data_IF_034044265059
#
_entry.id   IF_034044265059
#
_cell.length_a   1.000
_cell.length_b   1.000
_cell.length_c   1.000
_cell.angle_alpha   90.00
_cell.angle_beta   90.00
_cell.angle_gamma   90.00
#
_symmetry.space_group_name_H-M   'P 1'
#
loop_
_entity.id
_entity.type
_entity.pdbx_description
1 polymer ?
#
# COMPACT_ATOMS: atom_id res chain seq x y z
N UNK A 1 -2.76 -16.32 -11.52
CA UNK A 1 -1.72 -17.19 -10.47
C UNK A 1 -1.94 -16.94 -9.17
N UNK A 2 -2.20 -15.57 -8.56
CA UNK A 2 -2.35 -15.85 -6.81
C UNK A 2 -3.57 -15.73 -6.24
N UNK A 3 -4.02 -16.05 -4.82
CA UNK A 3 -5.08 -16.00 -4.32
C UNK A 3 -5.46 -14.20 -4.40
N UNK A 4 -6.77 -13.80 -3.77
CA UNK A 4 -6.69 -12.89 -2.91
C UNK A 4 -6.11 -11.62 -2.49
N UNK A 5 -6.53 -10.83 -2.17
CA UNK A 5 -5.77 -9.39 -0.91
C UNK A 5 -5.76 -9.83 0.10
N UNK A 6 -6.79 -11.06 0.62
CA UNK A 6 -7.06 -11.01 1.93
C UNK A 6 -6.23 -12.37 2.64
N UNK A 7 -5.55 -13.67 1.29
CA UNK A 7 -4.30 -14.47 1.28
C UNK A 7 -3.45 -14.37 2.53
N UNK A 8 -2.63 -15.45 3.39
CA UNK A 8 -1.51 -14.74 3.73
C UNK A 8 -0.11 -13.98 2.97
N UNK A 9 -0.09 -14.33 2.03
CA UNK A 9 1.12 -13.57 0.74
C UNK A 9 0.60 -13.05 -0.41
N UNK A 10 -0.49 -12.25 -0.27
CA UNK A 10 -1.28 -11.05 -1.12
C UNK A 10 -0.20 -10.17 -1.80
N UNK A 11 1.23 -10.01 -1.76
CA UNK A 11 1.98 -9.11 -2.14
C UNK A 11 1.87 -9.95 -3.56
N UNK A 12 1.82 -9.52 -4.61
CA UNK A 12 1.90 -9.46 -6.27
C UNK A 12 3.85 -9.55 -6.46
N UNK A 13 4.25 -8.63 -6.08
CA UNK A 13 5.77 -8.39 -6.16
C UNK A 13 6.68 -8.86 -5.16
N UNK A 14 6.18 -9.61 -3.97
CA UNK A 14 7.03 -10.10 -2.75
C UNK A 14 6.39 -11.25 -2.16
N UNK A 15 6.93 -12.51 -1.69
CA UNK A 15 6.59 -13.52 -0.85
C UNK A 15 6.50 -12.93 0.48
N UNK A 16 6.48 -11.31 0.80
CA UNK A 16 6.11 -11.43 2.31
C UNK A 16 4.85 -11.75 3.25
N UNK A 17 4.96 -12.36 4.13
CA UNK A 17 4.04 -12.56 4.66
C UNK A 17 3.01 -11.28 5.07
N UNK A 18 1.67 -10.87 5.10
CA UNK A 18 0.88 -9.99 5.57
C UNK A 18 0.76 -9.55 6.74
N UNK A 19 0.90 -10.58 8.14
CA UNK A 19 1.09 -10.16 9.29
C UNK A 19 2.76 -9.68 9.44
N UNK A 20 3.93 -9.51 8.77
CA UNK A 20 5.02 -8.79 8.89
C UNK A 20 5.33 -7.38 7.71
N UNK A 21 3.79 -7.06 6.92
CA UNK A 21 3.84 -5.92 6.30
C UNK A 21 4.90 -4.30 6.83
N UNK A 22 4.57 -4.43 8.44
CA UNK A 22 5.16 -3.01 9.64
C UNK A 22 6.38 -3.33 9.59
N UNK A 23 6.98 -4.98 9.44
CA UNK A 23 8.30 -4.97 10.02
C UNK A 23 9.33 -4.69 8.23
N UNK A 24 9.57 -2.76 8.98
CA UNK A 24 10.55 -2.55 7.46
C UNK A 24 12.09 -1.60 8.59
N UNK A 25 12.43 -2.37 9.27
CA UNK A 25 13.62 -2.05 9.87
C UNK A 25 14.82 -1.90 9.52
N UNK A 26 14.67 -2.67 8.69
CA UNK A 26 15.88 -2.43 7.23
C UNK A 26 15.64 -1.39 5.88
N UNK A 27 14.49 -0.56 6.27
CA UNK A 27 14.42 0.44 5.45
C UNK A 27 14.55 2.12 6.17
N UNK A 28 14.53 2.14 7.48
CA UNK A 28 14.64 3.16 8.02
C UNK A 28 16.15 3.47 9.00
N UNK A 29 17.15 2.48 8.95
CA UNK A 29 18.66 2.34 9.64
C UNK A 29 19.58 2.15 8.36
N UNK A 30 20.13 3.53 8.05
CA UNK A 30 21.30 4.10 6.64
C UNK A 30 21.95 2.96 6.71
N UNK A 31 22.57 1.78 7.69
CA UNK A 31 23.51 0.88 7.58
C UNK A 31 23.14 -0.25 7.04
N UNK A 32 21.90 -1.01 7.18
CA UNK A 32 21.51 -2.46 6.80
C UNK A 32 21.81 -2.35 4.94
N UNK A 33 22.66 -3.76 4.88
CA UNK A 33 22.92 -4.40 3.26
C UNK A 33 21.50 -3.98 2.51
N UNK A 34 22.61 -3.61 1.62
CA UNK A 34 21.82 -3.61 0.05
C UNK A 34 21.39 -4.72 -0.74
N UNK A 35 21.58 -6.23 0.28
CA UNK A 35 21.62 -7.62 -0.22
C UNK A 35 20.49 -8.55 0.97
N UNK A 36 20.06 -7.41 1.51
CA UNK A 36 18.30 -7.93 1.99
C UNK A 36 17.16 -8.05 1.67
N UNK A 37 17.19 -6.53 0.21
CA UNK A 37 15.88 -7.22 -0.34
C UNK A 37 15.87 -8.11 -1.52
N UNK A 38 17.20 -8.86 -1.86
CA UNK A 38 17.44 -9.79 -3.11
C UNK A 38 16.35 -11.29 -3.10
N UNK A 39 16.28 -11.52 -1.49
CA UNK A 39 15.58 -12.70 -0.96
C UNK A 39 13.85 -12.79 -0.67
N UNK A 40 13.48 -12.01 -1.78
CA UNK A 40 11.87 -12.13 -1.35
C UNK A 40 10.81 -11.24 -2.68
N UNK A 41 11.31 -10.75 -3.66
CA UNK A 41 11.03 -10.98 -4.58
C UNK A 41 10.40 -12.03 -5.46
N UNK A 42 9.09 -11.70 -6.11
CA UNK A 42 8.46 -12.84 -7.16
C UNK A 42 8.73 -12.44 -8.56
N UNK A 43 9.57 -13.80 -9.00
CA UNK A 43 9.20 -13.99 -10.59
C UNK A 43 8.42 -14.67 -10.90
N UNK A 44 8.15 -14.82 -12.51
CA UNK A 44 7.33 -15.60 -12.93
C UNK A 44 7.45 -17.26 -12.76
N UNK A 45 8.79 -17.35 -12.53
CA UNK A 45 9.02 -18.70 -12.22
C UNK A 45 8.89 -19.20 -10.83
N UNK A 46 8.93 -18.26 -9.66
CA UNK A 46 8.62 -19.10 -8.31
C UNK A 46 6.94 -19.01 -8.41
N UNK A 47 6.55 -18.10 -9.17
CA UNK A 47 4.59 -18.71 -9.35
C UNK A 47 4.47 -19.77 -9.73
N UNK A 48 4.86 -19.99 -11.09
CA UNK A 48 4.82 -21.39 -11.65
C UNK A 48 5.21 -22.65 -11.08
N UNK A 49 6.60 -22.53 -9.90
CA UNK A 49 6.90 -23.69 -9.09
C UNK A 49 5.65 -23.68 -8.05
N UNK A 50 5.45 -22.80 -7.43
CA UNK A 50 4.47 -22.50 -5.71
C UNK A 50 3.02 -23.15 -6.78
N UNK A 51 2.42 -22.82 -7.93
CA UNK A 51 1.35 -23.06 -8.23
C UNK A 51 1.58 -24.85 -8.89
N UNK A 52 2.63 -25.33 -9.16
CA UNK A 52 2.64 -26.69 -9.66
C UNK A 52 2.83 -27.40 -8.39
N UNK A 53 3.75 -27.13 -7.25
CA UNK A 53 3.31 -27.92 -6.14
C UNK A 53 2.05 -27.83 -5.49
N UNK A 54 1.13 -26.69 -5.20
CA UNK A 54 0.06 -26.43 -4.93
C UNK A 54 -1.09 -27.43 -5.73
N UNK A 55 -0.80 -27.40 -7.07
CA UNK A 55 -1.61 -28.25 -8.18
C UNK A 55 -1.40 -30.07 -7.32
N UNK A 56 -0.16 -30.11 -7.39
CA UNK A 56 0.48 -31.44 -7.49
C UNK A 56 0.06 -32.52 -5.48
N UNK A 57 -0.19 -31.03 -4.51
CA UNK A 57 -0.81 -31.26 -3.11
C UNK A 57 -2.08 -31.77 -3.17
N UNK A 58 -2.59 -30.95 -4.35
CA UNK A 58 -4.50 -30.63 -4.54
C UNK A 58 -4.51 -32.31 -4.61
N UNK A 59 -3.79 -33.17 -5.77
CA UNK A 59 -4.46 -34.12 -6.15
C UNK A 59 -3.93 -35.60 -5.20
N UNK A 60 -2.60 -34.89 -4.83
CA UNK A 60 -2.46 -36.11 -3.32
C UNK A 60 -2.98 -36.48 -2.28
N UNK A 61 -3.70 -35.24 -2.03
CA UNK A 61 -3.74 -34.70 -0.61
C UNK A 61 -5.64 -35.66 -0.18
N UNK A 62 -6.32 -35.61 -1.57
CA UNK A 62 -7.63 -35.92 -1.25
C UNK A 62 -8.60 -35.24 -0.38
N UNK A 63 -8.20 -33.94 0.20
CA UNK A 63 -8.52 -33.20 1.24
C UNK A 63 -9.55 -31.78 0.30
N UNK A 64 -10.98 -31.94 1.01
CA UNK A 64 -11.38 -30.93 0.16
C UNK A 64 -10.95 -29.25 0.72
N UNK A 65 -9.60 -29.30 1.28
CA UNK A 65 -9.04 -28.17 1.93
C UNK A 65 -8.32 -27.88 2.28
N UNK A 66 -6.79 -27.18 1.54
CA UNK A 66 -5.77 -27.31 2.01
C UNK A 66 -4.94 -26.14 1.97
N UNK A 67 -4.27 -25.46 2.54
CA UNK A 67 -3.67 -24.14 2.70
C UNK A 67 -2.79 -23.94 1.74
N UNK A 68 -3.00 -22.51 0.81
CA UNK A 68 -2.31 -21.90 -0.26
C UNK A 68 -1.26 -21.33 0.55
N UNK A 69 -1.40 -20.94 2.10
CA UNK A 69 -0.10 -20.73 2.49
C UNK A 69 1.19 -21.49 2.52
N UNK A 70 0.87 -22.44 2.12
CA UNK A 70 2.16 -23.05 1.69
C UNK A 70 2.92 -23.17 0.74
N UNK A 71 2.14 -22.36 -0.43
CA UNK A 71 2.38 -22.08 -1.70
C UNK A 71 2.93 -20.85 -1.94
N UNK A 72 3.00 -20.04 -0.52
CA UNK A 72 2.85 -18.58 -1.06
C UNK A 72 2.00 -17.62 -1.77
N UNK A 73 0.79 -18.33 -1.66
CA UNK A 73 -0.53 -18.14 -2.12
C UNK A 73 -0.53 -18.50 -3.45
N UNK A 74 -0.15 -18.84 -4.07
CA UNK A 74 0.03 -19.34 -5.56
C UNK A 74 -0.75 -20.40 -5.75
N UNK A 75 -1.67 -20.27 -6.43
CA UNK A 75 -2.73 -21.36 -6.89
C UNK A 75 -3.10 -21.96 -8.24
N UNK A 76 -2.36 -20.96 -9.01
CA UNK A 76 -2.61 -21.27 -10.86
C UNK A 76 -1.44 -20.86 -11.16
N UNK A 77 -0.76 -21.14 -12.88
CA UNK A 77 0.40 -20.71 -13.15
C UNK A 77 -0.28 -18.82 -13.87
N UNK A 78 0.64 -18.15 -13.82
CA UNK A 78 0.68 -16.85 -14.30
C UNK A 78 0.46 -16.70 -15.74
N UNK A 79 -0.45 -15.36 -15.93
CA UNK A 79 -1.31 -15.88 -17.70
C UNK A 79 0.24 -15.27 -18.64
N UNK A 80 1.31 -14.84 -18.05
CA UNK A 80 2.77 -14.32 -19.13
C UNK A 80 3.62 -15.61 -18.83
N UNK A 81 3.58 -15.52 -20.40
CA UNK A 81 4.33 -16.79 -20.58
C UNK A 81 6.00 -16.36 -21.06
N UNK A 82 6.57 -15.43 -20.36
CA UNK A 82 8.15 -14.66 -20.26
C UNK A 82 8.82 -15.91 -19.51
N UNK A 83 10.06 -15.60 -19.47
CA UNK A 83 11.03 -16.00 -18.37
C UNK A 83 10.80 -16.27 -17.16
N UNK A 84 11.67 -17.45 -16.47
CA UNK A 84 11.07 -17.51 -15.16
C UNK A 84 11.84 -16.44 -14.28
N UNK A 85 12.95 -16.10 -14.67
CA UNK A 85 13.89 -15.01 -14.04
C UNK A 85 13.28 -13.91 -13.90
N UNK A 86 12.05 -13.64 -14.68
CA UNK A 86 11.53 -12.50 -14.99
C UNK A 86 10.63 -11.81 -13.56
N UNK A 87 10.87 -11.08 -13.11
CA UNK A 87 10.22 -10.02 -11.81
C UNK A 87 8.99 -9.55 -12.15
N UNK A 88 7.82 -10.04 -11.80
CA UNK A 88 6.67 -9.36 -11.61
C UNK A 88 6.58 -8.20 -11.37
N UNK A 89 7.59 -7.32 -10.70
CA UNK A 89 7.28 -5.82 -10.80
C UNK A 89 7.87 -5.01 -11.68
N UNK A 90 8.60 -5.87 -13.08
CA UNK A 90 8.90 -5.21 -14.37
C UNK A 90 8.06 -5.45 -15.06
N UNK A 91 6.70 -6.45 -15.06
CA UNK A 91 5.55 -7.03 -15.87
C UNK A 91 4.49 -6.48 -15.22
N UNK A 92 4.82 -5.24 -14.39
CA UNK A 92 3.26 -5.30 -13.72
C UNK A 92 3.27 -3.96 -13.05
N UNK A 93 3.64 -2.90 -13.19
CA UNK A 93 3.86 -1.58 -12.67
C UNK A 93 3.12 -1.25 -11.47
N UNK A 94 3.95 -1.11 -10.31
CA UNK A 94 2.31 -0.12 -9.05
C UNK A 94 1.49 0.74 -9.52
N UNK A 95 0.42 0.21 -9.46
CA UNK A 95 -0.60 0.92 -10.20
C UNK A 95 -1.48 2.45 -9.52
N UNK A 96 -0.61 3.83 -9.75
CA UNK A 96 -0.58 4.67 -8.28
C UNK A 96 -2.20 4.85 -7.84
N UNK A 97 -2.96 4.62 -8.86
CA UNK A 97 -4.50 4.86 -8.57
C UNK A 97 -4.84 4.21 -7.47
N UNK A 98 -4.34 2.56 -7.54
CA UNK A 98 -5.54 1.89 -6.59
C UNK A 98 -4.36 1.96 -5.14
N UNK A 99 -3.28 2.35 -5.09
CA UNK A 99 -2.00 3.39 -4.18
C UNK A 99 -2.86 4.08 -3.49
N UNK A 100 -3.13 5.60 -4.39
CA UNK A 100 -3.92 6.41 -3.87
C UNK A 100 -5.45 6.73 -2.94
N UNK A 101 -6.00 5.81 -3.68
CA UNK A 101 -7.38 5.10 -3.20
C UNK A 101 -7.03 4.55 -1.73
N UNK A 102 -6.21 3.74 -1.72
CA UNK A 102 -6.00 2.73 -0.54
C UNK A 102 -5.58 3.34 0.42
N UNK A 103 -4.52 4.30 0.22
CA UNK A 103 -3.91 5.03 1.71
C UNK A 103 -4.79 5.81 1.86
N UNK A 104 -5.29 6.93 1.02
CA UNK A 104 -6.16 7.86 2.10
C UNK A 104 -7.54 7.31 2.43
N UNK A 105 -8.33 6.80 1.97
CA UNK A 105 -9.31 6.00 2.54
C UNK A 105 -9.15 5.18 4.15
N UNK A 106 -8.15 4.29 3.55
CA UNK A 106 -7.50 4.22 4.90
C UNK A 106 -7.38 4.78 6.32
N UNK A 107 -6.49 5.84 5.65
CA UNK A 107 -6.22 6.78 6.62
C UNK A 107 -7.20 7.65 7.15
N UNK A 108 -8.35 8.04 6.62
CA UNK A 108 -9.54 8.64 6.90
C UNK A 108 -10.16 7.57 7.91
N UNK A 109 -10.32 6.30 7.33
CA UNK A 109 -11.13 5.40 8.16
C UNK A 109 -10.61 4.75 9.92
N UNK A 110 -9.20 4.97 9.70
CA UNK A 110 -8.88 5.08 10.77
C UNK A 110 -8.67 6.27 11.98
N UNK A 111 -8.73 7.47 11.32
CA UNK A 111 -8.83 8.54 11.72
C UNK A 111 -10.18 8.81 12.36
N UNK A 112 -11.15 8.72 11.57
CA UNK A 112 -12.80 8.49 11.88
C UNK A 112 -12.78 7.66 13.51
N UNK A 113 -12.03 6.49 13.25
CA UNK A 113 -12.39 5.42 14.68
C UNK A 113 -11.44 6.23 15.65
N UNK A 114 -10.48 6.65 15.16
CA UNK A 114 -9.35 7.33 16.59
C UNK A 114 -10.37 8.25 17.75
N UNK A 115 -11.33 9.26 16.80
CA UNK A 115 -12.02 10.29 16.95
C UNK A 115 -12.96 10.10 17.84
N UNK A 116 -13.29 8.92 17.32
CA UNK A 116 -14.87 8.43 17.61
C UNK A 116 -14.42 7.31 19.12
N UNK A 117 -13.24 6.76 19.22
CA UNK A 117 -13.07 5.92 20.10
C UNK A 117 -12.37 7.12 21.83
N UNK A 118 -11.92 8.19 21.05
CA UNK A 118 -11.65 9.54 22.24
C UNK A 118 -12.94 10.34 22.37
N UNK A 119 -13.72 9.72 22.00
CA UNK A 119 -15.41 10.41 22.25
C UNK A 119 -15.46 12.14 21.75
N UNK A 120 -14.57 12.50 20.60
CA UNK A 120 -14.52 13.53 20.11
C UNK A 120 -15.73 13.93 19.34
N UNK A 121 -16.30 15.30 19.06
CA UNK A 121 -17.43 15.53 18.58
C UNK A 121 -17.33 15.80 17.19
N UNK A 122 -16.02 16.00 16.83
CA UNK A 122 -15.57 16.16 15.18
C UNK A 122 -14.89 14.70 15.11
N UNK A 123 -15.59 14.61 13.73
CA UNK A 123 -15.26 13.69 12.40
C UNK A 123 -14.56 13.46 11.51
N UNK A 124 -14.27 12.50 10.98
CA UNK A 124 -13.50 12.73 9.56
C UNK A 124 -14.91 13.68 8.64
N UNK A 125 -15.79 12.70 8.67
CA UNK A 125 -17.15 13.29 7.83
C UNK A 125 -17.22 14.65 7.84
N UNK A 126 -16.66 15.38 9.00
CA UNK A 126 -16.91 17.23 8.94
C UNK A 126 -15.54 17.31 7.99
N UNK A 127 -14.95 16.83 8.04
CA UNK A 127 -13.69 17.48 7.09
C UNK A 127 -14.32 17.08 5.26
N UNK A 128 -14.46 16.09 5.22
CA UNK A 128 -15.02 15.58 3.64
C UNK A 128 -16.08 16.65 3.88
N UNK A 129 -17.24 16.57 4.36
CA UNK A 129 -18.30 17.89 4.12
C UNK A 129 -18.20 19.49 4.21
N UNK A 130 -16.88 19.80 4.89
CA UNK A 130 -16.58 20.82 4.54
C UNK A 130 -15.99 21.05 2.52
N UNK A 131 -15.65 20.05 2.35
CA UNK A 131 -14.89 20.20 1.05
C UNK A 131 -15.99 19.62 -0.31
N UNK A 132 -17.29 19.34 0.96
CA UNK A 132 -18.34 19.02 -0.71
C UNK A 132 -17.87 17.68 -1.48
N UNK A 133 -17.14 16.70 -0.33
CA UNK A 133 -16.58 15.55 -1.15
C UNK A 133 -17.62 14.51 -0.70
N UNK A 134 -18.18 13.43 -1.06
CA UNK A 134 -19.16 12.72 -0.38
C UNK A 134 -18.48 11.18 -0.94
N UNK A 135 -18.47 10.04 -0.43
CA UNK A 135 -18.50 8.71 -0.32
C UNK A 135 -19.41 8.07 -1.04
N UNK A 136 -18.71 7.43 -2.44
CA UNK A 136 -19.82 6.80 -3.40
C UNK A 136 -20.81 5.46 -2.51
N UNK A 137 -21.88 5.36 -2.51
CA UNK A 137 -22.87 3.89 -1.82
C UNK A 137 -22.41 2.55 -3.22
N UNK A 138 -21.69 2.81 -3.84
CA UNK A 138 -21.29 2.33 -4.98
C UNK A 138 -19.96 1.60 -4.78
N UNK A 139 -19.09 0.38 -4.86
CA UNK A 139 -17.37 0.20 -4.59
C UNK A 139 -16.97 0.73 -2.91
N UNK A 140 -17.87 -0.18 -1.90
CA UNK A 140 -17.77 -0.18 -0.54
C UNK A 140 -17.48 1.12 0.38
N UNK A 141 -18.37 2.11 0.32
CA UNK A 141 -18.11 3.48 0.41
C UNK A 141 -17.15 4.22 0.45
N UNK A 142 -16.50 4.53 -0.57
CA UNK A 142 -15.31 4.87 -0.77
C UNK A 142 -15.01 6.11 -1.26
N UNK A 143 -14.03 7.19 -1.42
CA UNK A 143 -13.66 8.41 -2.25
C UNK A 143 -13.23 7.97 -3.52
N UNK A 144 -13.27 8.33 -4.56
CA UNK A 144 -12.40 8.37 -5.89
C UNK A 144 -11.05 8.98 -5.90
N UNK A 145 -10.86 8.53 -6.77
CA UNK A 145 -9.58 9.05 -6.89
C UNK A 145 -9.35 10.85 -6.79
N UNK A 146 -9.92 11.54 -7.51
CA UNK A 146 -9.80 12.89 -7.72
C UNK A 146 -10.55 13.58 -6.45
N UNK A 147 -11.03 12.53 -5.40
CA UNK A 147 -11.98 13.31 -3.92
C UNK A 147 -10.72 12.85 -3.29
N UNK A 148 -9.70 11.72 -3.73
CA UNK A 148 -8.52 11.26 -2.46
C UNK A 148 -7.56 12.53 -2.79
N UNK A 149 -7.30 13.13 -4.12
CA UNK A 149 -6.14 13.90 -4.41
C UNK A 149 -7.32 15.49 -3.73
N UNK A 150 -8.31 15.55 -4.16
CA UNK A 150 -8.75 17.21 -3.30
C UNK A 150 -8.56 17.14 -1.72
N UNK A 151 -8.78 15.94 -0.85
CA UNK A 151 -8.91 15.66 0.58
C UNK A 151 -7.01 15.91 1.03
N UNK A 152 -6.17 15.59 -0.07
CA UNK A 152 -4.38 15.19 -0.10
C UNK A 152 -4.35 17.03 -0.49
N UNK A 153 -4.74 17.70 -0.94
CA UNK A 153 -4.49 19.01 -1.37
C UNK A 153 -5.29 19.97 -0.64
N UNK A 154 -6.13 19.81 0.47
CA UNK A 154 -6.80 20.43 1.76
C UNK A 154 -6.67 19.75 3.05
N UNK A 155 -5.41 19.00 3.42
CA UNK A 155 -4.49 18.75 4.46
C UNK A 155 -4.67 19.95 5.82
N UNK A 156 -4.38 20.78 5.24
CA UNK A 156 -4.15 22.36 6.70
C UNK A 156 -5.65 22.26 6.73
N UNK A 157 -6.92 22.43 5.72
CA UNK A 157 -8.50 22.32 6.62
C UNK A 157 -8.91 21.53 7.63
N UNK A 158 -7.96 20.20 7.60
CA UNK A 158 -7.91 19.16 8.66
C UNK A 158 -7.40 19.67 9.88
N UNK A 159 -6.48 20.04 9.25
CA UNK A 159 -5.47 19.93 11.04
C UNK A 159 -6.18 21.76 11.75
N UNK A 160 -6.74 22.55 11.00
CA UNK A 160 -7.39 23.51 11.80
C UNK A 160 -9.15 23.67 11.68
N UNK A 161 -9.48 22.55 11.71
CA UNK A 161 -10.60 21.77 11.66
C UNK A 161 -10.26 20.85 13.57
N UNK A 162 -9.40 20.17 12.98
CA UNK A 162 -9.13 19.60 14.54
C UNK A 162 -8.28 19.87 15.83
N UNK A 163 -7.83 21.03 15.54
CA UNK A 163 -6.91 22.27 16.74
C UNK A 163 -8.62 23.09 17.04
N UNK A 164 -9.37 23.31 16.06
CA UNK A 164 -10.94 23.78 16.85
C UNK A 164 -11.67 23.23 17.65
N UNK A 165 -11.72 21.87 17.27
CA UNK A 165 -12.20 20.90 17.89
C UNK A 165 -11.59 20.63 18.99
N UNK A 166 -10.47 21.25 19.67
CA UNK A 166 -9.33 20.36 20.08
C UNK A 166 -9.03 19.20 20.48
N UNK A 167 -9.31 18.14 19.05
CA UNK A 167 -9.07 16.96 18.70
C UNK A 167 -7.80 16.67 18.18
N UNK A 168 -6.63 16.72 19.68
CA UNK A 168 -5.60 16.66 18.92
C UNK A 168 -4.37 15.09 18.35
N UNK A 169 -5.30 14.06 18.91
CA UNK A 169 -5.41 12.66 18.58
C UNK A 169 -5.07 12.53 16.71
N UNK A 170 -6.69 13.74 16.46
CA UNK A 170 -6.49 13.36 14.70
C UNK A 170 -4.93 14.16 14.19
N UNK A 171 -4.14 14.63 15.11
CA UNK A 171 -2.63 15.70 14.37
C UNK A 171 -2.25 14.88 13.94
N UNK A 172 -1.72 13.38 14.62
CA UNK A 172 -0.86 12.19 13.77
C UNK A 172 -1.06 12.04 12.09
N UNK A 173 -2.28 11.52 12.28
CA UNK A 173 -2.99 11.55 11.04
C UNK A 173 -3.02 12.85 9.67
N UNK A 174 -2.66 13.96 10.18
CA UNK A 174 -2.48 15.13 9.35
C UNK A 174 -1.13 14.95 9.03
N UNK A 175 -0.56 14.66 10.08
CA UNK A 175 1.05 14.17 9.43
C UNK A 175 1.40 13.43 8.61
N UNK A 176 0.80 12.12 8.38
CA UNK A 176 0.80 11.11 7.50
C UNK A 176 0.08 11.30 6.09
N UNK A 177 -0.87 12.40 6.15
CA UNK A 177 -1.84 12.41 4.41
C UNK A 177 -0.45 13.53 4.32
N UNK A 178 0.11 14.42 5.21
CA UNK A 178 1.26 15.39 4.39
C UNK A 178 2.09 14.62 3.69
N UNK A 179 2.70 13.84 4.53
CA UNK A 179 4.05 13.03 4.08
C UNK A 179 3.53 12.05 2.80
N UNK A 180 2.10 11.76 2.74
CA UNK A 180 1.73 11.03 1.50
C UNK A 180 1.61 11.55 0.61
N UNK A 181 1.10 12.88 0.53
CA UNK A 181 0.74 13.63 -0.49
C UNK A 181 2.07 14.20 -1.16
N UNK A 182 2.95 14.45 -0.45
CA UNK A 182 4.79 14.26 -1.22
C UNK A 182 4.96 13.17 -1.81
N UNK A 183 4.80 11.98 -0.98
CA UNK A 183 4.69 10.47 -2.07
C UNK A 183 4.13 10.75 -3.36
N UNK A 184 3.31 11.11 -3.07
CA UNK A 184 2.24 10.90 -4.47
C UNK A 184 2.59 12.64 -5.53
N UNK A 185 2.88 13.66 -5.02
CA UNK A 185 3.75 14.62 -5.81
C UNK A 185 5.09 14.30 -6.33
N UNK A 186 6.11 13.88 -5.30
CA UNK A 186 6.89 13.73 -5.92
C UNK A 186 7.38 12.18 -7.06
N UNK A 187 5.80 10.92 -7.06
CA UNK A 187 6.44 10.17 -7.83
C UNK A 187 5.28 9.08 -8.25
N UNK A 188 3.98 9.68 -8.55
CA UNK A 188 2.73 9.10 -8.67
C UNK A 188 2.88 9.55 -10.64
N UNK A 189 2.56 11.08 -10.57
CA UNK A 189 2.84 11.38 -11.59
C UNK A 189 3.83 11.08 -13.03
N UNK A 190 3.71 11.39 -13.81
CA UNK A 190 5.06 11.68 -15.11
C UNK A 190 6.26 11.79 -14.89
N UNK A 191 6.60 12.55 -13.82
CA UNK A 191 7.43 13.38 -13.62
C UNK A 191 8.36 12.23 -11.98
N UNK A 192 9.23 12.03 -11.73
CA UNK A 192 9.74 11.66 -10.95
C UNK A 192 11.44 12.91 -10.54
N UNK A 193 10.62 13.31 -9.15
CA UNK A 193 11.36 14.57 -8.51
C UNK A 193 12.41 14.07 -8.08
N UNK A 194 13.76 14.75 -7.65
CA UNK A 194 14.63 14.51 -7.11
C UNK A 194 13.98 14.59 -5.34
N UNK A 195 14.23 13.11 -4.56
CA UNK A 195 14.06 13.33 -3.42
C UNK A 195 12.98 12.46 -3.09
N UNK A 196 12.42 11.85 -4.20
CA UNK A 196 10.94 10.61 -3.89
C UNK A 196 11.61 9.64 -3.18
N UNK A 197 12.57 9.25 -3.03
CA UNK A 197 13.02 8.57 -2.00
C UNK A 197 13.07 8.83 0.16
N UNK A 198 13.35 10.18 -0.17
CA UNK A 198 12.83 10.96 1.31
C UNK A 198 11.63 10.83 1.59
N UNK A 199 10.48 11.34 0.62
CA UNK A 199 9.38 11.33 0.68
C UNK A 199 8.90 10.34 0.64
N UNK A 200 9.11 8.95 0.64
CA UNK A 200 8.80 7.88 0.81
C UNK A 200 9.30 7.18 2.37
N UNK A 201 10.22 7.30 2.38
CA UNK A 201 10.71 7.41 4.16
C UNK A 201 10.27 7.98 5.26
N UNK A 202 9.56 9.44 5.16
CA UNK A 202 9.12 10.40 5.65
C UNK A 202 7.47 9.50 5.47
N UNK A 203 7.31 9.41 4.79
CA UNK A 203 6.06 8.78 4.92
C UNK A 203 5.41 6.78 5.69
N UNK A 204 6.49 6.48 5.34
CA UNK A 204 7.12 5.09 6.19
C UNK A 204 6.59 5.89 7.64
N UNK A 205 7.64 6.44 8.15
CA UNK A 205 7.91 6.78 9.63
C UNK A 205 6.76 7.41 10.04
N UNK A 206 5.71 8.64 9.01
CA UNK A 206 4.85 8.91 9.79
C UNK A 206 3.53 8.07 9.79
N UNK A 207 3.22 7.08 8.91
CA UNK A 207 2.37 6.43 9.15
C UNK A 207 2.39 4.97 10.17
N UNK A 208 3.97 4.64 10.16
CA UNK A 208 4.17 3.70 11.30
C UNK A 208 3.85 4.03 12.55
N UNK A 209 4.18 5.14 13.47
CA UNK A 209 4.12 6.14 14.33
C UNK A 209 2.21 6.33 14.94
N UNK A 210 1.36 6.04 13.99
CA UNK A 210 0.54 5.66 14.10
C UNK A 210 -0.53 4.92 14.39
N UNK A 211 0.57 3.55 14.58
CA UNK A 211 -0.05 2.20 15.15
C UNK A 211 -1.40 1.46 14.37
N UNK A 212 -1.42 1.82 13.18
CA UNK A 212 -2.51 0.73 12.64
C UNK A 212 -1.70 -0.11 11.67
N UNK A 213 -2.22 -0.68 11.56
CA UNK A 213 -2.06 -2.29 10.63
C UNK A 213 -2.14 -1.32 9.32
N UNK A 214 -0.60 -2.53 8.86
CA UNK A 214 0.10 -2.02 7.41
C UNK A 214 -0.81 -2.55 6.38
N UNK A 215 -1.44 -1.79 5.30
CA UNK A 215 -2.49 -2.67 4.46
C UNK A 215 -1.68 -3.17 3.07
N UNK A 216 -2.01 -4.01 2.25
CA UNK A 216 -0.88 -4.29 1.13
C UNK A 216 -0.76 -3.43 0.20
N UNK A 217 -1.31 -2.16 0.04
CA UNK A 217 -1.41 -0.89 -0.50
C UNK A 217 -0.08 -0.42 0.03
N UNK A 218 -0.31 -0.38 1.10
CA UNK A 218 1.06 0.76 1.95
C UNK A 218 2.11 -0.23 1.76
N UNK A 219 1.82 -1.10 2.18
CA UNK A 219 3.17 -2.46 1.80
C UNK A 219 4.16 -1.89 0.25
N UNK A 220 3.19 -2.05 -0.34
CA UNK A 220 3.45 -1.78 -1.72
C UNK A 220 3.84 -0.23 -2.05
N UNK A 221 3.87 0.51 -1.25
CA UNK A 221 4.69 2.15 -1.29
C UNK A 221 5.66 1.94 -0.25
N UNK A 222 5.53 1.03 0.75
CA UNK A 222 6.77 0.75 1.22
C UNK A 222 8.27 -0.20 0.66
N UNK A 223 8.12 -0.78 0.19
CA UNK A 223 8.94 -1.88 -0.24
C UNK A 223 9.37 -1.65 -1.83
N UNK A 224 7.96 -1.56 -2.68
CA UNK A 224 8.18 -1.70 -4.29
C UNK A 224 8.03 -0.13 -4.86
N UNK A 225 7.90 0.49 -4.57
CA UNK A 225 7.80 1.93 -5.66
C UNK A 225 9.25 2.67 -5.61
N UNK A 226 10.50 2.52 -5.02
CA UNK A 226 11.30 3.07 -4.36
C UNK A 226 12.19 1.76 -5.83
N UNK A 227 12.51 0.40 -5.67
CA UNK A 227 13.25 -0.03 -6.43
C UNK A 227 12.72 -0.26 -8.14
N UNK A 228 11.37 0.10 -7.97
CA UNK A 228 10.66 0.52 -8.95
C UNK A 228 11.21 1.79 -9.85
N UNK A 229 10.99 2.89 -9.24
CA UNK A 229 11.29 4.22 -9.63
C UNK A 229 12.99 4.05 -10.55
N UNK A 230 13.91 3.55 -9.49
CA UNK A 230 15.09 3.76 -9.77
C UNK A 230 15.57 2.68 -10.75
N UNK A 231 14.87 2.03 -10.99
CA UNK A 231 15.19 0.89 -12.39
C UNK A 231 14.71 1.40 -13.66
N UNK A 232 13.18 2.12 -13.46
CA UNK A 232 12.45 2.80 -14.83
C UNK A 232 13.23 4.16 -14.87
N UNK A 233 14.00 4.63 -13.86
CA UNK A 233 13.94 6.77 -13.60
C UNK A 233 13.19 7.29 -14.81
N UNK A 234 11.69 7.07 -13.79
CA UNK A 234 10.41 7.89 -14.07
C UNK A 234 9.26 7.40 -12.98
N UNK A 235 8.24 8.47 -12.90
CA UNK A 235 7.21 8.44 -11.93
C UNK A 235 5.99 7.57 -12.41
N UNK A 236 5.24 6.89 -11.71
CA UNK A 236 4.24 5.57 -11.89
C UNK A 236 2.99 6.14 -13.00
N UNK A 237 2.91 7.60 -13.31
CA UNK A 237 1.83 8.13 -14.06
C UNK A 237 2.52 7.85 -15.71
N UNK A 238 3.54 7.21 -16.12
CA UNK A 238 4.30 6.49 -17.29
C UNK A 238 3.22 5.16 -17.54
N UNK A 239 2.84 4.44 -16.51
CA UNK A 239 2.66 3.75 -16.16
C UNK A 239 1.58 3.01 -15.94
N UNK A 240 0.54 3.82 -16.05
CA UNK A 240 -1.06 3.64 -15.37
C UNK A 240 -2.14 3.99 -16.34
#
# INVERSE_FOLDING_TARGET
>A
GMQSASSSFPCIYCEKEKKTFGDVQGYIDEESNENELEGCLRTLGSIRMNAQHCKEKRVLSNVKSFSAKEFKSCVAKPLFNYDDELLVLDLVPPMELHLLLGVVNRLYDYMDKALAAAGMSVTSKDWSDMLFLSRRHYHGGQFIGNHCSKLLDEVDSLEMLLIKAEAFIGIPYVEAFRAFKQVKDSCFGFNLTPGYEIAIKDFISAYLKLGIPVSLKVHIIFEHIIPFCEKNNKGLGWFS
#
